data_IF_853375212936
#
_entry.id   IF_853375212936
#
_cell.length_a   1.000
_cell.length_b   1.000
_cell.length_c   1.000
_cell.angle_alpha   90.00
_cell.angle_beta   90.00
_cell.angle_gamma   90.00
#
_symmetry.space_group_name_H-M   'P 1'
#
loop_
_entity.id
_entity.type
_entity.pdbx_description
1 polymer ?
#
# COMPACT_ATOMS: atom_id res chain seq x y z
N UNK A 1 5.49 -1.31 -14.13
CA UNK A 1 5.37 -2.63 -13.16
C UNK A 1 4.37 -2.12 -12.29
N UNK A 2 3.46 -2.79 -11.69
CA UNK A 2 2.15 -2.33 -10.79
C UNK A 2 2.74 -2.51 -9.27
N UNK A 3 2.02 -0.98 -9.19
CA UNK A 3 2.49 -1.07 -7.40
C UNK A 3 2.69 -1.98 -6.04
N UNK A 4 1.31 -2.84 -6.60
CA UNK A 4 1.38 -3.90 -5.96
C UNK A 4 2.45 -4.83 -5.72
N UNK A 5 3.05 -5.21 -7.19
CA UNK A 5 4.20 -6.38 -6.88
C UNK A 5 5.52 -5.54 -6.98
N UNK A 6 5.44 -4.12 -6.27
CA UNK A 6 6.82 -3.16 -6.32
C UNK A 6 6.56 -3.50 -4.61
N UNK A 7 5.44 -3.04 -3.72
CA UNK A 7 5.64 -3.14 -2.44
C UNK A 7 5.29 -5.02 -1.95
N UNK A 8 5.38 -5.78 -2.71
CA UNK A 8 5.20 -7.11 -2.28
C UNK A 8 6.93 -7.61 -2.02
N UNK A 9 7.19 -7.25 -3.36
CA UNK A 9 9.02 -7.10 -3.54
C UNK A 9 9.45 -6.89 -2.19
N UNK A 10 9.05 -5.86 -1.99
CA UNK A 10 9.96 -4.94 -0.47
C UNK A 10 9.54 -5.28 0.50
N UNK A 11 8.79 -6.01 0.92
CA UNK A 11 7.82 -6.64 1.99
C UNK A 11 8.92 -7.93 1.93
N UNK A 12 9.02 -8.58 0.63
CA UNK A 12 9.84 -9.66 1.15
C UNK A 12 11.35 -9.49 1.20
N UNK A 13 11.24 -8.18 0.71
CA UNK A 13 13.09 -8.31 0.74
C UNK A 13 13.33 -7.96 2.37
N UNK A 14 12.17 -8.04 3.20
CA UNK A 14 12.37 -6.96 4.52
C UNK A 14 12.64 -5.39 4.37
N UNK A 15 12.20 -4.53 3.37
CA UNK A 15 12.48 -3.28 3.12
C UNK A 15 11.04 -2.58 3.71
N UNK A 16 10.56 -2.45 4.43
CA UNK A 16 9.04 -2.32 4.69
C UNK A 16 9.24 -0.44 4.37
N UNK A 17 10.54 0.27 4.99
CA UNK A 17 10.30 1.32 4.25
C UNK A 17 10.00 2.03 2.95
N UNK A 18 10.97 1.41 2.03
CA UNK A 18 10.91 1.63 0.35
C UNK A 18 9.69 1.21 0.36
N UNK A 19 9.20 -0.16 0.80
CA UNK A 19 7.51 -0.14 0.22
C UNK A 19 6.25 0.46 1.07
N UNK A 20 6.54 1.97 2.02
CA UNK A 20 5.65 2.32 2.77
C UNK A 20 5.73 3.41 1.78
N UNK A 21 7.36 4.06 1.43
CA UNK A 21 7.19 5.24 0.48
C UNK A 21 6.41 5.33 -1.05
N UNK A 22 7.08 3.59 -1.29
CA UNK A 22 6.12 3.26 -2.39
C UNK A 22 4.68 3.54 -2.65
N UNK A 23 3.88 3.16 -1.84
CA UNK A 23 2.91 3.52 -1.28
C UNK A 23 2.20 4.89 -1.45
N UNK A 24 2.68 5.71 0.22
CA UNK A 24 2.60 7.39 -0.17
C UNK A 24 3.41 8.17 -1.48
N UNK A 25 3.77 7.63 -2.11
CA UNK A 25 3.93 8.01 -3.37
C UNK A 25 2.94 7.67 -4.77
N UNK A 26 1.71 7.31 -4.39
CA UNK A 26 0.84 6.71 -5.64
C UNK A 26 0.01 7.28 -5.03
N UNK A 27 -0.55 7.87 -6.27
CA UNK A 27 -1.44 8.50 -7.16
C UNK A 27 -2.80 8.66 -7.69
N UNK A 28 -2.89 6.72 -7.40
CA UNK A 28 -3.45 5.59 -7.99
C UNK A 28 -4.41 5.25 -7.07
N UNK A 29 -5.90 5.58 -6.47
CA UNK A 29 -6.56 5.19 -5.62
C UNK A 29 -6.66 3.50 -6.00
N UNK A 30 -7.12 3.03 -7.31
CA UNK A 30 -7.68 2.33 -7.64
C UNK A 30 -5.96 1.15 -7.34
N UNK A 31 -4.59 1.24 -7.32
CA UNK A 31 -3.58 0.38 -6.88
C UNK A 31 -3.74 0.03 -6.03
N UNK A 32 -4.21 1.30 -5.01
CA UNK A 32 -4.03 1.44 -3.47
C UNK A 32 -5.09 0.42 -2.82
N UNK A 33 -6.20 0.32 -3.20
CA UNK A 33 -7.05 -0.61 -3.10
C UNK A 33 -7.01 -1.86 -3.54
N UNK A 34 -6.55 -2.42 -4.51
CA UNK A 34 -5.99 -3.64 -5.06
C UNK A 34 -4.49 -3.79 -3.93
N UNK A 35 -3.86 -2.86 -3.49
CA UNK A 35 -2.99 -3.53 -2.76
C UNK A 35 -3.36 -3.54 -1.39
N UNK A 36 -4.66 -2.83 -1.20
CA UNK A 36 -4.89 -3.16 0.56
C UNK A 36 -5.85 -4.72 0.76
N UNK A 37 -6.18 -4.82 -0.67
CA UNK A 37 -7.06 -6.20 -0.65
C UNK A 37 -6.21 -7.29 -0.46
N UNK A 38 -5.07 -7.30 -1.56
CA UNK A 38 -4.02 -8.40 -0.94
C UNK A 38 -3.23 -8.21 0.00
N UNK A 39 -3.20 -7.40 0.80
CA UNK A 39 -2.55 -6.99 2.19
C UNK A 39 -3.52 -7.98 3.17
N UNK A 40 -4.42 -7.81 2.76
CA UNK A 40 -5.30 -8.55 3.88
C UNK A 40 -5.78 -9.99 3.63
N UNK A 41 -5.95 -10.23 2.57
CA UNK A 41 -6.27 -11.66 2.11
C UNK A 41 -5.17 -12.66 2.11
N UNK A 42 -3.85 -12.23 1.68
CA UNK A 42 -2.41 -13.26 1.61
C UNK A 42 -2.02 -13.26 2.99
N UNK A 43 -2.40 -13.12 3.78
CA UNK A 43 -2.16 -12.75 5.28
C UNK A 43 -0.27 -12.74 5.52
N UNK A 44 0.24 -12.23 4.64
CA UNK A 44 1.51 -11.59 4.69
C UNK A 44 2.29 -11.33 6.46
N UNK A 45 2.92 -11.64 6.99
CA UNK A 45 3.32 -11.86 8.65
C UNK A 45 3.85 -9.84 9.08
N UNK A 46 4.28 -9.52 7.40
CA UNK A 46 4.81 -8.33 7.40
C UNK A 46 3.66 -7.38 6.55
N UNK A 47 2.53 -7.53 5.97
CA UNK A 47 1.56 -6.59 5.54
C UNK A 47 1.15 -5.30 6.27
N UNK A 48 0.86 -5.83 7.75
CA UNK A 48 0.48 -5.05 8.81
C UNK A 48 1.07 -3.92 9.39
N UNK A 49 2.15 -3.44 9.11
CA UNK A 49 2.97 -1.71 8.55
C UNK A 49 2.37 -1.03 7.74
N UNK A 50 2.26 -1.67 6.44
CA UNK A 50 1.70 -1.27 4.98
C UNK A 50 0.43 -0.98 5.15
N UNK A 51 -0.81 -1.20 6.09
CA UNK A 51 -1.98 -1.22 5.67
C UNK A 51 -2.75 0.58 6.71
N UNK A 52 -1.73 1.00 7.42
CA UNK A 52 -1.82 2.18 8.23
C UNK A 52 -1.41 2.92 6.91
N UNK A 53 -0.20 2.83 6.03
CA UNK A 53 0.27 4.02 5.40
C UNK A 53 -0.84 3.92 3.97
N UNK A 54 -1.26 2.33 3.43
CA UNK A 54 -2.55 2.69 2.53
C UNK A 54 -3.49 3.05 2.96
N UNK A 55 -4.40 3.10 3.67
CA UNK A 55 -5.22 3.58 4.42
C UNK A 55 -5.31 5.00 4.07
N UNK A 56 -3.82 5.61 5.06
CA UNK A 56 -3.71 7.31 5.13
C UNK A 56 -3.78 7.91 3.65
N UNK A 57 -2.95 7.12 2.26
CA UNK A 57 -3.06 7.74 1.32
C UNK A 57 -4.35 7.89 0.64
N UNK A 58 -5.00 6.57 0.83
CA UNK A 58 -6.52 6.30 0.04
C UNK A 58 -7.29 7.92 0.61
N UNK A 59 -7.15 8.16 2.15
CA UNK A 59 -7.83 9.29 2.74
C UNK A 59 -7.39 10.90 2.44
N UNK A 60 -6.20 10.98 1.90
CA UNK A 60 -5.58 12.00 1.01
C UNK A 60 -5.71 11.89 -0.39
N UNK A 61 -5.95 11.27 -1.37
CA UNK A 61 -6.83 10.94 -2.62
C UNK A 61 -8.17 10.92 -2.68
N UNK A 62 -9.05 10.53 -1.70
CA UNK A 62 -10.64 10.93 -1.48
C UNK A 62 -10.64 12.59 -1.45
N UNK A 63 -11.00 12.90 -2.36
CA UNK A 63 -11.76 14.39 -2.76
C UNK A 63 -12.84 14.66 -0.90
N UNK A 64 -12.15 16.02 -0.75
CA UNK A 64 -13.18 16.60 0.46
C UNK A 64 -14.16 16.54 0.11
N UNK A 65 -14.64 15.77 0.05
CA UNK A 65 -16.60 15.69 0.27
C UNK A 65 -16.78 16.86 1.53
N UNK A 66 -16.61 17.99 1.02
CA UNK A 66 -17.39 19.24 1.53
C UNK A 66 -18.85 19.10 1.64
#
# INVERSE_FOLDING_TARGET
MTLTVDVLDRLHAEDVATATHLVQRSADSAALIELLEMLWSVGIPRAKPLIGPVLERLSQLRPLQG
#
